data_IF_600969772308
#
_entry.id   IF_600969772308
#
_cell.length_a   1.000
_cell.length_b   1.000
_cell.length_c   1.000
_cell.angle_alpha   90.00
_cell.angle_beta   90.00
_cell.angle_gamma   90.00
#
_symmetry.space_group_name_H-M   'P 1'
#
loop_
_entity.id
_entity.type
_entity.pdbx_description
1 polymer ?
#
# COMPACT_ATOMS: atom_id res chain seq x y z
N UNK A 1 -23.75 23.35 -47.39
CA UNK A 1 -24.22 22.01 -46.57
C UNK A 1 -23.26 22.26 -45.04
N UNK A 2 -23.86 22.65 -44.38
CA UNK A 2 -22.89 22.45 -42.89
C UNK A 2 -23.36 20.98 -42.59
N UNK A 3 -21.99 20.35 -42.42
CA UNK A 3 -21.89 19.37 -42.11
C UNK A 3 -22.03 19.35 -39.83
N UNK A 4 -22.87 19.41 -40.14
CA UNK A 4 -22.92 18.58 -38.42
C UNK A 4 -22.14 17.81 -38.30
N UNK A 5 -20.88 18.09 -38.15
CA UNK A 5 -20.71 16.95 -37.09
C UNK A 5 -20.88 16.58 -35.92
N UNK A 6 -21.18 16.13 -35.40
CA UNK A 6 -21.43 16.07 -33.50
C UNK A 6 -20.67 16.11 -32.96
N UNK A 7 -21.01 17.22 -32.24
CA UNK A 7 -20.11 18.13 -31.18
C UNK A 7 -19.31 17.07 -30.33
N UNK A 8 -18.43 16.56 -30.23
CA UNK A 8 -17.70 16.04 -29.15
C UNK A 8 -18.11 16.22 -27.84
N UNK A 9 -18.34 14.76 -27.65
CA UNK A 9 -19.12 15.23 -25.31
C UNK A 9 -18.13 15.69 -24.83
N UNK A 10 -17.95 17.35 -24.03
CA UNK A 10 -17.33 17.62 -23.11
C UNK A 10 -17.21 16.99 -21.62
N UNK A 11 -16.14 16.40 -21.39
CA UNK A 11 -16.50 16.03 -20.04
C UNK A 11 -15.93 17.10 -19.20
N UNK A 12 -15.20 18.24 -19.02
CA UNK A 12 -15.47 19.53 -18.23
C UNK A 12 -16.26 18.74 -16.87
N UNK A 13 -15.69 19.28 -15.42
CA UNK A 13 -16.26 19.50 -14.67
C UNK A 13 -16.75 17.65 -13.99
N UNK A 14 -17.17 16.67 -14.93
CA UNK A 14 -17.15 15.37 -14.64
C UNK A 14 -16.67 14.85 -13.15
N UNK A 15 -18.06 14.48 -12.40
CA UNK A 15 -18.32 14.35 -11.26
C UNK A 15 -17.58 12.75 -10.83
N UNK A 16 -17.37 11.94 -9.97
CA UNK A 16 -17.17 10.60 -9.44
C UNK A 16 -18.24 9.63 -10.08
N UNK A 17 -19.58 10.49 -9.68
CA UNK A 17 -20.47 9.30 -10.02
C UNK A 17 -20.86 9.03 -11.27
N UNK A 18 -20.73 10.01 -12.42
CA UNK A 18 -21.26 10.85 -13.79
C UNK A 18 -19.82 9.50 -14.05
N UNK A 19 -18.82 9.74 -14.10
CA UNK A 19 -17.41 8.92 -13.91
C UNK A 19 -17.48 7.64 -13.88
N UNK A 20 -18.29 6.55 -12.93
CA UNK A 20 -18.64 5.20 -12.61
C UNK A 20 -19.30 5.22 -13.53
N UNK A 21 -20.52 5.63 -14.39
CA UNK A 21 -21.78 5.21 -15.22
C UNK A 21 -21.20 5.87 -16.27
N UNK A 22 -20.48 6.25 -17.22
CA UNK A 22 -19.82 6.75 -18.40
C UNK A 22 -19.68 5.04 -18.98
N UNK A 23 -20.42 4.91 -20.43
CA UNK A 23 -20.29 4.21 -21.52
C UNK A 23 -19.08 3.60 -21.75
N UNK A 24 -18.67 2.37 -21.99
CA UNK A 24 -17.13 1.86 -22.53
C UNK A 24 -16.70 2.71 -23.26
N UNK A 25 -17.46 3.35 -24.11
CA UNK A 25 -16.83 4.14 -25.45
C UNK A 25 -16.68 5.19 -24.99
N UNK A 26 -17.13 6.26 -24.21
CA UNK A 26 -16.67 7.25 -23.30
C UNK A 26 -15.40 7.49 -22.76
N UNK A 27 -15.53 6.51 -21.60
CA UNK A 27 -14.20 6.21 -20.72
C UNK A 27 -13.26 6.85 -21.49
N UNK A 28 -12.84 6.12 -22.99
CA UNK A 28 -11.52 6.51 -23.70
C UNK A 28 -11.73 7.86 -24.08
N UNK A 29 -12.75 8.37 -24.65
CA UNK A 29 -12.64 9.74 -24.81
C UNK A 29 -12.60 10.72 -23.82
N UNK A 30 -13.19 10.27 -22.67
CA UNK A 30 -12.99 11.39 -21.20
C UNK A 30 -11.45 11.02 -20.80
N UNK A 31 -11.10 9.85 -20.92
CA UNK A 31 -9.16 9.59 -20.69
C UNK A 31 -8.41 10.68 -21.77
N UNK A 32 -8.85 10.87 -22.46
CA UNK A 32 -7.85 11.59 -23.60
C UNK A 32 -7.67 12.83 -23.36
N UNK A 33 -9.56 13.40 -23.12
CA UNK A 33 -9.46 14.64 -22.75
C UNK A 33 -8.97 15.24 -21.27
N UNK A 34 -9.16 13.99 -20.24
CA UNK A 34 -9.28 14.97 -18.90
C UNK A 34 -7.54 14.37 -18.27
N UNK A 35 -7.31 13.70 -18.24
CA UNK A 35 -5.82 13.03 -18.28
C UNK A 35 -5.05 13.87 -18.70
N UNK A 36 -3.34 14.70 -18.20
CA UNK A 36 -2.64 15.31 -18.74
C UNK A 36 -1.62 14.28 -19.44
N UNK A 37 -0.98 14.84 -20.80
CA UNK A 37 -0.30 14.10 -21.61
C UNK A 37 0.99 14.58 -21.02
N UNK A 38 1.83 15.15 -20.50
CA UNK A 38 2.87 15.08 -19.69
C UNK A 38 3.53 14.45 -18.79
N UNK A 39 4.82 14.88 -18.34
CA UNK A 39 5.74 13.59 -17.49
C UNK A 39 4.61 12.94 -16.70
N UNK A 40 3.57 13.13 -16.20
CA UNK A 40 3.10 12.03 -15.28
C UNK A 40 2.44 11.17 -16.37
N UNK A 41 2.09 11.43 -17.55
CA UNK A 41 1.42 10.10 -18.27
C UNK A 41 1.64 8.91 -18.29
N UNK A 42 0.73 8.16 -18.64
CA UNK A 42 1.17 6.17 -19.12
C UNK A 42 1.86 7.11 -20.32
N UNK A 43 3.05 6.11 -20.59
CA UNK A 43 3.46 5.68 -22.07
C UNK A 43 2.28 4.98 -22.68
N UNK A 44 2.02 5.62 -24.20
CA UNK A 44 0.92 4.99 -24.98
C UNK A 44 1.33 3.03 -24.58
N UNK A 45 2.02 2.83 -25.05
CA UNK A 45 3.27 1.44 -25.15
C UNK A 45 2.39 0.58 -23.33
N UNK A 46 1.98 0.94 -22.33
CA UNK A 46 1.46 1.00 -21.25
C UNK A 46 0.35 -0.12 -21.95
N UNK A 47 -0.42 0.21 -22.45
CA UNK A 47 -1.85 -0.33 -22.64
C UNK A 47 -2.08 -1.64 -23.69
N UNK A 48 -0.19 -1.46 -24.46
CA UNK A 48 -0.12 -2.66 -25.72
C UNK A 48 -0.81 -4.06 -24.81
N UNK A 49 -0.40 -4.59 -23.64
CA UNK A 49 -0.41 -5.99 -23.30
C UNK A 49 -2.10 -6.25 -23.04
N UNK A 50 -3.02 -4.86 -22.56
CA UNK A 50 -4.04 -5.32 -22.31
C UNK A 50 -5.37 -5.60 -23.14
N UNK A 51 -6.22 -6.65 -22.95
CA UNK A 51 -7.25 -6.31 -23.60
C UNK A 51 -8.50 -5.39 -23.99
N UNK A 52 -9.15 -4.85 -24.68
CA UNK A 52 -10.07 -3.55 -24.67
C UNK A 52 -10.77 -3.51 -23.69
N UNK A 53 -10.98 -4.37 -22.57
CA UNK A 53 -12.09 -4.25 -21.50
C UNK A 53 -11.16 -4.24 -20.64
N UNK A 54 -10.13 -4.45 -20.48
CA UNK A 54 -9.10 -3.64 -19.20
C UNK A 54 -8.24 -2.25 -19.15
N UNK A 55 -8.62 -2.27 -20.79
CA UNK A 55 -8.03 -0.42 -21.18
C UNK A 55 -9.15 -0.03 -20.39
N UNK A 56 -10.46 -0.16 -20.57
CA UNK A 56 -11.26 1.01 -19.94
C UNK A 56 -11.56 0.81 -18.29
N UNK A 57 -11.44 -0.71 -18.24
CA UNK A 57 -11.05 -0.54 -16.59
C UNK A 57 -9.69 0.78 -16.31
N UNK A 58 -8.85 0.51 -16.57
CA UNK A 58 -7.42 1.24 -16.21
C UNK A 58 -8.11 2.59 -16.61
N UNK A 59 -8.89 3.07 -17.35
CA UNK A 59 -8.81 4.02 -18.05
C UNK A 59 -10.08 4.99 -16.93
N UNK A 60 -10.83 4.42 -16.73
CA UNK A 60 -11.86 4.35 -15.95
C UNK A 60 -11.46 4.41 -14.36
N UNK A 61 -10.44 3.46 -13.80
CA UNK A 61 -9.34 4.07 -12.73
C UNK A 61 -8.68 5.02 -12.87
N UNK A 62 -8.26 5.37 -13.97
CA UNK A 62 -7.27 7.21 -14.04
C UNK A 62 -8.23 8.11 -13.51
N UNK A 63 -9.52 7.88 -13.96
CA UNK A 63 -10.35 9.31 -14.01
C UNK A 63 -11.17 9.34 -12.80
N UNK A 64 -11.20 8.02 -11.93
CA UNK A 64 -11.73 8.44 -10.53
C UNK A 64 -10.92 8.71 -9.70
N UNK A 65 -9.65 8.22 -9.63
CA UNK A 65 -8.54 9.11 -9.06
C UNK A 65 -8.01 10.45 -9.51
N UNK A 66 -7.98 10.51 -10.65
CA UNK A 66 -7.64 12.47 -10.99
C UNK A 66 -9.20 12.76 -10.36
N UNK A 67 -10.23 12.81 -10.31
CA UNK A 67 -11.45 13.31 -9.86
C UNK A 67 -11.43 13.57 -8.75
N UNK A 68 -10.75 12.30 -7.61
CA UNK A 68 -11.15 12.42 -6.19
C UNK A 68 -9.93 13.28 -5.39
N UNK A 69 -9.10 13.21 -6.64
CA UNK A 69 -7.64 14.00 -5.84
C UNK A 69 -7.77 15.68 -6.64
N UNK A 70 -8.79 16.02 -7.25
CA UNK A 70 -8.97 17.20 -7.56
C UNK A 70 -8.05 18.02 -8.60
N UNK A 71 -7.86 16.93 -9.56
CA UNK A 71 -7.17 17.08 -11.09
C UNK A 71 -5.91 16.65 -10.43
N UNK A 72 -4.86 16.20 -9.72
CA UNK A 72 -3.58 16.59 -9.00
C UNK A 72 -2.83 15.06 -9.13
N UNK A 73 -3.39 13.87 -9.16
CA UNK A 73 -3.02 12.66 -9.18
C UNK A 73 -3.18 11.83 -10.44
N UNK A 74 -2.42 11.66 -11.11
CA UNK A 74 -1.97 10.51 -12.22
C UNK A 74 -1.76 9.09 -11.61
N UNK A 75 -2.23 7.99 -11.84
CA UNK A 75 -1.72 6.67 -11.20
C UNK A 75 -0.32 6.10 -12.05
N UNK A 76 0.77 6.11 -10.88
CA UNK A 76 1.80 4.96 -11.45
C UNK A 76 1.65 4.04 -12.46
N UNK A 77 2.46 3.52 -13.73
CA UNK A 77 2.15 2.39 -14.05
C UNK A 77 2.06 0.81 -12.97
N UNK A 78 2.89 0.88 -11.88
CA UNK A 78 2.67 -0.35 -11.47
C UNK A 78 1.20 -0.47 -10.32
N UNK A 79 0.87 0.98 -10.20
CA UNK A 79 -0.19 0.62 -9.46
C UNK A 79 -1.49 0.83 -10.07
N UNK A 80 -1.41 1.09 -11.73
CA UNK A 80 -2.52 0.90 -12.30
C UNK A 80 -2.89 -0.66 -12.76
N UNK A 81 -1.45 -1.01 -12.97
CA UNK A 81 -1.48 -2.56 -13.32
C UNK A 81 -1.90 -3.51 -11.89
N UNK A 82 -1.34 -2.94 -10.86
CA UNK A 82 -1.96 -4.04 -9.73
C UNK A 82 -4.11 -3.58 -9.38
N UNK A 83 -4.25 -2.65 -9.99
CA UNK A 83 -5.35 -2.48 -9.89
C UNK A 83 -5.81 -3.22 -10.95
N UNK A 84 -5.75 -3.00 -12.00
CA UNK A 84 -6.68 -3.48 -13.06
C UNK A 84 -6.39 -5.15 -12.72
N UNK A 85 -5.58 -5.39 -12.81
CA UNK A 85 -5.35 -7.20 -12.49
C UNK A 85 -6.32 -7.64 -11.04
N UNK A 86 -6.37 -7.13 -9.78
CA UNK A 86 -7.08 -7.31 -8.70
C UNK A 86 -8.49 -7.29 -9.37
N UNK A 87 -9.02 -5.77 -10.18
CA UNK A 87 -10.46 -5.36 -10.54
C UNK A 87 -11.08 -6.80 -11.27
N UNK A 88 -10.13 -7.30 -12.11
CA UNK A 88 -10.06 -8.28 -13.04
C UNK A 88 -10.48 -9.83 -12.70
N UNK A 89 -10.20 -9.70 -11.30
CA UNK A 89 -10.16 -11.33 -10.45
C UNK A 89 -8.99 -11.82 -10.28
N UNK A 90 -7.58 -11.14 -10.60
CA UNK A 90 -6.40 -12.07 -10.41
C UNK A 90 -5.37 -11.21 -9.19
N UNK A 91 -4.88 -12.43 -8.62
CA UNK A 91 -4.21 -12.39 -7.40
C UNK A 91 -3.05 -11.39 -7.74
N UNK A 92 -2.34 -10.34 -6.78
CA UNK A 92 -1.45 -9.76 -7.07
C UNK A 92 -0.54 -9.44 -6.07
N UNK A 93 1.08 -9.52 -6.20
CA UNK A 93 2.32 -9.43 -5.51
C UNK A 93 2.94 -8.14 -6.09
N UNK A 94 2.60 -6.82 -4.84
CA UNK A 94 3.34 -5.97 -5.48
C UNK A 94 4.73 -5.66 -4.39
N UNK A 95 5.92 -6.19 -4.85
CA UNK A 95 7.34 -5.62 -4.29
C UNK A 95 7.93 -4.62 -4.63
N UNK A 96 7.39 -3.74 -3.75
CA UNK A 96 7.64 -2.19 -4.46
C UNK A 96 8.39 -1.60 -2.71
N UNK A 97 9.97 -0.83 -3.11
CA UNK A 97 10.39 0.19 -1.68
C UNK A 97 9.23 0.56 -1.26
N UNK A 98 9.33 1.02 0.10
CA UNK A 98 8.78 2.19 0.82
C UNK A 98 8.51 3.54 0.26
N UNK A 99 7.83 4.49 -0.31
CA UNK A 99 7.46 5.35 -0.63
C UNK A 99 7.59 5.83 -1.73
N UNK A 100 6.90 4.73 -2.57
CA UNK A 100 7.00 4.69 -4.10
C UNK A 100 5.33 4.94 -3.98
N UNK A 101 4.44 5.04 -3.09
CA UNK A 101 3.09 4.77 -3.16
C UNK A 101 2.23 3.77 -3.29
N UNK A 102 2.43 3.03 -2.58
CA UNK A 102 2.13 1.44 -2.78
C UNK A 102 0.66 1.61 -2.32
N UNK A 103 0.00 2.46 -1.41
CA UNK A 103 -1.20 2.61 -0.97
C UNK A 103 -2.54 3.04 -2.05
N UNK A 104 -1.76 3.46 -2.97
CA UNK A 104 -2.90 3.72 -4.20
C UNK A 104 -3.19 2.51 -4.88
N UNK A 105 -2.47 1.37 -4.82
CA UNK A 105 -2.90 0.09 -5.13
C UNK A 105 -4.37 -0.12 -4.66
N UNK A 106 -4.43 0.31 -3.23
CA UNK A 106 -5.60 -0.53 -2.64
C UNK A 106 -6.85 0.63 -2.52
N UNK A 107 -6.31 1.93 -3.09
CA UNK A 107 -7.17 3.13 -3.10
C UNK A 107 -7.85 3.05 -4.34
N UNK A 108 -7.46 2.68 -5.52
CA UNK A 108 -7.71 2.41 -6.65
C UNK A 108 -8.80 1.36 -6.66
N UNK A 109 -8.66 0.23 -6.32
CA UNK A 109 -9.62 -0.71 -6.97
C UNK A 109 -11.25 -0.39 -5.48
N UNK A 110 -10.72 0.18 -4.55
CA UNK A 110 -11.84 0.91 -3.53
C UNK A 110 -13.26 1.83 -4.52
N UNK A 111 -12.34 2.91 -4.99
CA UNK A 111 -13.08 3.78 -5.84
C UNK A 111 -13.66 3.14 -7.31
N UNK A 112 -13.08 1.91 -7.64
CA UNK A 112 -14.01 1.25 -8.53
C UNK A 112 -14.91 0.57 -8.01
N UNK A 113 -14.87 -0.26 -7.33
CA UNK A 113 -15.95 -1.22 -6.45
C UNK A 113 -17.25 -0.29 -6.03
N UNK A 114 -17.92 -0.12 -6.76
CA UNK A 114 -19.32 0.39 -6.23
C UNK A 114 -20.00 -0.79 -5.32
N UNK A 115 -20.70 0.16 -4.47
CA UNK A 115 -21.15 -1.16 -3.30
C UNK A 115 -20.95 -2.08 -3.02
N UNK A 116 -19.74 -2.50 -3.04
CA UNK A 116 -18.80 -3.34 -2.46
C UNK A 116 -18.02 -3.15 -1.80
N UNK A 117 -17.04 -3.82 -0.70
CA UNK A 117 -16.64 -4.26 0.04
C UNK A 117 -15.06 -4.47 -0.30
N UNK A 118 -14.39 -3.61 0.18
CA UNK A 118 -12.48 -4.18 -0.03
C UNK A 118 -12.49 -4.32 1.40
N UNK A 119 -11.95 -5.24 1.22
CA UNK A 119 -10.90 -5.94 2.98
C UNK A 119 -9.42 -5.74 2.88
N UNK A 120 -8.97 -4.76 3.69
CA UNK A 120 -7.55 -4.13 3.95
C UNK A 120 -7.34 -5.12 5.05
N UNK A 121 -6.08 -5.96 5.26
CA UNK A 121 -5.75 -6.59 6.76
C UNK A 121 -4.13 -5.86 6.67
N UNK A 122 -4.35 -5.09 7.83
CA UNK A 122 -3.01 -3.97 7.73
C UNK A 122 -2.29 -4.54 9.62
N UNK A 123 -1.41 -4.80 9.93
CA UNK A 123 -0.62 -4.82 11.31
C UNK A 123 -0.97 -4.51 12.65
N UNK A 124 -0.68 -2.84 11.85
CA UNK A 124 -0.28 -2.00 13.19
C UNK A 124 -1.65 -0.88 13.48
N UNK A 125 -2.34 -0.89 14.70
CA UNK A 125 -3.31 -0.08 14.89
C UNK A 125 -3.09 1.56 14.55
N UNK A 126 -1.63 1.77 14.82
CA UNK A 126 -1.56 3.09 14.52
C UNK A 126 -1.61 3.47 12.77
N UNK A 127 -1.29 2.21 11.68
CA UNK A 127 -0.93 2.47 10.41
C UNK A 127 -2.39 2.04 10.09
N UNK A 128 -3.31 1.88 10.59
CA UNK A 128 -5.33 1.33 10.50
C UNK A 128 -5.50 2.56 10.66
N UNK A 129 -5.59 3.82 11.33
CA UNK A 129 -6.03 5.45 11.79
C UNK A 129 -5.32 5.91 10.51
N UNK A 130 -4.24 5.92 9.82
CA UNK A 130 -3.68 6.78 8.87
C UNK A 130 -3.93 6.21 7.60
N UNK A 131 -4.50 4.73 7.08
CA UNK A 131 -5.62 4.58 6.51
C UNK A 131 -6.75 4.77 6.25
N UNK A 132 -7.76 4.78 7.60
CA UNK A 132 -8.75 5.72 7.24
C UNK A 132 -8.84 7.08 6.61
N UNK A 133 -8.10 7.55 7.47
CA UNK A 133 -8.09 8.79 7.02
C UNK A 133 -7.36 9.11 5.45
N UNK A 134 -6.64 8.58 5.02
CA UNK A 134 -6.25 8.45 3.72
C UNK A 134 -7.24 7.65 2.88
N UNK A 135 -8.25 7.28 3.46
CA UNK A 135 -9.64 6.67 1.87
C UNK A 135 -10.43 7.47 2.83
N UNK A 136 -10.69 8.25 3.76
CA UNK A 136 -11.84 9.35 3.70
C UNK A 136 -11.34 10.65 3.13
N UNK A 137 -10.03 11.15 2.55
CA UNK A 137 -9.43 12.04 2.15
C UNK A 137 -9.63 12.02 0.85
N UNK A 138 -9.65 10.66 -0.20
CA UNK A 138 -10.32 10.15 -1.46
C UNK A 138 -11.82 10.11 -1.54
N UNK A 139 -12.33 10.68 -0.29
CA UNK A 139 -13.86 10.97 -0.19
C UNK A 139 -14.51 8.83 -0.48
N UNK A 140 -14.05 8.14 -0.06
CA UNK A 140 -14.09 6.32 0.45
C UNK A 140 -14.61 6.42 2.18
N UNK A 141 -15.61 6.18 1.77
CA UNK A 141 -16.36 5.63 3.47
C UNK A 141 -15.24 4.79 3.85
N UNK A 142 -14.57 4.54 5.02
CA UNK A 142 -13.85 3.48 5.65
C UNK A 142 -13.76 3.39 6.73
N UNK A 143 -13.77 1.88 7.63
CA UNK A 143 -13.78 1.75 9.17
C UNK A 143 -12.91 0.52 9.42
N UNK A 144 -12.09 1.15 10.76
CA UNK A 144 -10.95 0.04 11.49
C UNK A 144 -11.77 -1.27 12.22
N UNK A 145 -11.82 -2.57 11.99
CA UNK A 145 -11.80 -3.33 13.06
C UNK A 145 -10.92 -4.02 13.20
N UNK A 146 -10.66 -3.30 15.14
CA UNK A 146 -9.12 -4.14 15.99
C UNK A 146 -10.22 -4.37 16.98
N UNK A 147 -8.90 -4.30 18.31
CA UNK A 147 -9.81 -4.90 19.47
C UNK A 147 -10.36 -3.03 20.09
N UNK A 148 -9.99 -2.21 19.73
CA UNK A 148 -10.81 -1.13 20.33
C UNK A 148 -12.06 -0.71 19.45
N UNK A 149 -12.87 -1.57 18.75
CA UNK A 149 -14.43 -1.53 17.84
C UNK A 149 -15.13 -1.53 18.89
N UNK A 150 -16.17 -0.38 19.12
CA UNK A 150 -16.71 -0.49 20.23
C UNK A 150 -18.24 -1.33 19.55
N UNK A 151 -18.33 -1.94 20.50
CA UNK A 151 -19.55 -3.02 20.69
C UNK A 151 -20.97 -1.98 20.23
N UNK A 152 -21.13 -1.20 19.40
CA UNK A 152 -22.33 -0.51 19.18
C UNK A 152 -23.40 -1.38 18.31
N UNK A 153 -24.55 -1.26 18.36
CA UNK A 153 -25.16 -2.08 17.31
C UNK A 153 -25.63 -1.47 15.80
N UNK A 154 -25.46 0.11 16.04
CA UNK A 154 -25.25 1.03 14.88
C UNK A 154 -24.61 0.69 14.18
N UNK A 155 -23.58 1.27 14.27
CA UNK A 155 -21.64 0.51 13.71
C UNK A 155 -21.72 -0.79 13.09
N UNK A 156 -22.08 -1.62 13.92
CA UNK A 156 -21.53 -3.01 13.17
C UNK A 156 -22.84 -3.36 12.42
N UNK A 157 -24.51 -2.72 12.52
CA UNK A 157 -25.30 -2.64 11.23
C UNK A 157 -24.98 -1.93 9.65
N UNK A 158 -24.10 -1.01 10.46
CA UNK A 158 -23.96 -0.22 8.93
C UNK A 158 -22.44 -0.77 8.56
N UNK A 159 -21.85 -1.27 9.11
CA UNK A 159 -20.69 -3.04 8.33
C UNK A 159 -21.02 -3.78 7.46
N UNK A 160 -22.54 -4.17 8.21
CA UNK A 160 -23.57 -5.88 7.95
C UNK A 160 -23.70 -5.19 6.68
N UNK A 161 -24.72 -3.96 6.85
CA UNK A 161 -25.34 -3.74 5.32
C UNK A 161 -24.46 -2.93 4.24
N UNK A 162 -22.85 -2.84 4.56
CA UNK A 162 -21.91 -2.37 3.21
C UNK A 162 -22.09 -0.47 3.09
N UNK A 163 -22.27 -0.36 4.46
CA UNK A 163 -22.21 1.55 4.03
C UNK A 163 -20.96 1.78 4.26
N UNK A 164 -19.64 0.86 4.39
CA UNK A 164 -18.31 1.15 4.22
C UNK A 164 -17.57 0.45 3.13
N UNK A 165 -17.20 0.93 1.93
CA UNK A 165 -16.39 0.38 0.75
C UNK A 165 -15.44 0.00 0.72
N UNK A 166 -14.62 0.29 2.57
CA UNK A 166 -13.88 -0.46 2.78
C UNK A 166 -13.70 -0.65 4.53
N UNK A 167 -12.94 -1.73 4.50
CA UNK A 167 -12.81 -2.40 6.20
C UNK A 167 -10.99 -2.68 6.11
N UNK A 168 -10.79 -1.67 7.18
CA UNK A 168 -9.18 -1.74 7.50
C UNK A 168 -9.44 -2.57 8.67
N UNK A 169 -9.12 -4.24 8.70
CA UNK A 169 -9.29 -5.12 9.69
C UNK A 169 -7.83 -5.44 10.14
N UNK A 170 -7.81 -6.06 11.55
CA UNK A 170 -6.81 -6.75 12.35
C UNK A 170 -6.53 -7.97 12.22
N UNK A 171 -5.98 -8.72 11.79
CA UNK A 171 -5.85 -10.10 11.21
C UNK A 171 -6.52 -11.04 12.14
N UNK A 172 -6.54 -11.12 13.65
CA UNK A 172 -7.14 -11.68 14.64
C UNK A 172 -8.46 -11.73 14.45
N UNK A 173 -9.04 -10.32 14.01
CA UNK A 173 -11.15 -10.34 13.67
C UNK A 173 -11.10 -11.24 12.66
N UNK A 174 -9.93 -11.66 11.53
CA UNK A 174 -11.01 -12.26 10.06
C UNK A 174 -11.28 -13.87 11.11
N UNK A 175 -10.24 -14.18 11.87
CA UNK A 175 -10.24 -15.92 12.26
C UNK A 175 -11.39 -16.29 12.89
N UNK A 176 -11.79 -16.84 12.69
CA UNK A 176 -12.91 -18.16 13.82
C UNK A 176 -12.97 -17.81 15.00
N UNK A 177 -11.84 -17.78 15.35
CA UNK A 177 -11.82 -17.58 17.24
C UNK A 177 -10.08 -16.63 17.56
N UNK A 178 -11.12 -15.38 18.08
CA UNK A 178 -9.43 -14.69 18.78
C UNK A 178 -9.99 -14.40 20.70
N UNK A 179 -8.70 -14.71 20.84
CA UNK A 179 -8.82 -15.00 22.71
C UNK A 179 -9.54 -15.89 23.03
N UNK A 180 -9.86 -16.99 22.36
CA UNK A 180 -10.76 -17.99 22.89
C UNK A 180 -12.52 -17.92 22.41
N UNK A 181 -13.16 -16.70 21.93
CA UNK A 181 -13.95 -16.14 21.34
C UNK A 181 -14.11 -15.62 19.90
N UNK A 182 -15.67 -16.20 19.65
CA UNK A 182 -16.02 -15.74 17.88
C UNK A 182 -15.99 -13.83 17.76
N UNK A 183 -15.39 -13.36 16.61
CA UNK A 183 -15.22 -11.91 16.41
C UNK A 183 -16.69 -11.84 16.11
N UNK A 184 -17.09 -10.57 16.03
CA UNK A 184 -18.36 -10.30 15.79
C UNK A 184 -17.96 -10.09 13.92
N UNK A 185 -16.97 -9.71 13.43
CA UNK A 185 -17.02 -10.02 12.15
C UNK A 185 -17.16 -11.40 11.59
N UNK A 186 -16.24 -12.48 12.47
CA UNK A 186 -16.50 -13.59 11.87
C UNK A 186 -17.61 -13.96 11.68
N UNK A 187 -18.69 -13.62 13.00
CA UNK A 187 -19.66 -13.63 13.15
C UNK A 187 -20.59 -13.64 11.86
N UNK A 188 -20.95 -12.37 11.43
CA UNK A 188 -21.32 -11.45 10.09
C UNK A 188 -20.74 -12.67 8.91
N UNK A 189 -19.80 -12.81 9.41
CA UNK A 189 -18.85 -13.47 7.41
C UNK A 189 -19.88 -14.80 7.69
N UNK A 190 -19.75 -15.57 8.73
CA UNK A 190 -20.29 -16.94 8.76
C UNK A 190 -22.03 -16.99 8.80
N UNK A 191 -22.77 -15.32 9.43
CA UNK A 191 -24.35 -15.66 9.36
C UNK A 191 -24.54 -15.33 8.51
N UNK A 192 -23.94 -14.09 7.62
CA UNK A 192 -24.62 -13.63 5.92
C UNK A 192 -24.32 -13.79 5.11
N UNK A 193 -24.96 -14.47 4.62
CA UNK A 193 -24.22 -14.93 3.01
C UNK A 193 -24.05 -13.37 2.26
N UNK A 194 -25.05 -12.97 2.57
CA UNK A 194 -25.32 -11.27 1.78
C UNK A 194 -23.88 -10.15 1.98
N UNK A 195 -23.52 -9.95 2.89
CA UNK A 195 -22.53 -9.53 3.16
C UNK A 195 -21.20 -10.18 2.87
N UNK A 196 -20.83 -11.70 2.76
CA UNK A 196 -20.12 -12.01 1.71
C UNK A 196 -19.84 -12.05 0.00
N UNK A 197 -21.20 -11.73 -0.27
CA UNK A 197 -21.66 -11.42 -1.73
C UNK A 197 -21.07 -9.93 -1.84
N UNK A 198 -20.76 -8.97 -0.73
CA UNK A 198 -20.25 -7.65 -1.52
C UNK A 198 -19.00 -7.29 -1.00
N UNK A 199 -18.10 -8.55 -0.48
CA UNK A 199 -16.64 -8.86 -0.96
C UNK A 199 -15.92 -8.73 -1.55
N UNK A 200 -15.30 -8.19 -2.96
CA UNK A 200 -15.01 -8.10 -4.04
C UNK A 200 -13.06 -8.37 -3.89
N UNK A 201 -12.99 -7.96 -2.85
CA UNK A 201 -10.65 -8.11 -2.61
C UNK A 201 -10.95 -8.64 -1.61
N UNK A 202 -9.40 -8.72 -1.25
CA UNK A 202 -8.82 -8.47 0.02
C UNK A 202 -7.17 -7.44 -0.21
N UNK A 203 -7.20 -6.85 -0.04
CA UNK A 203 -5.92 -6.48 0.43
C UNK A 203 -5.16 -6.60 1.41
N UNK A 204 -3.82 -7.04 1.46
CA UNK A 204 -2.70 -7.27 2.74
C UNK A 204 -1.55 -6.77 2.72
N UNK A 205 -1.81 -5.33 3.72
CA UNK A 205 -0.86 -4.82 3.89
C UNK A 205 0.42 -5.09 4.53
N UNK A 206 1.99 -4.70 4.50
CA UNK A 206 2.82 -5.23 4.44
C UNK A 206 2.82 -6.54 4.85
N UNK A 207 2.54 -7.34 3.89
CA UNK A 207 2.03 -9.16 3.58
C UNK A 207 3.60 -9.90 4.03
N UNK A 208 4.70 -9.29 3.84
CA UNK A 208 6.07 -10.19 4.65
C UNK A 208 5.48 -10.66 5.93
N UNK A 209 5.18 -10.04 6.94
CA UNK A 209 4.32 -10.23 7.88
C UNK A 209 3.23 -11.49 8.48
N UNK A 210 3.24 -12.47 6.88
CA UNK A 210 2.33 -13.91 6.73
C UNK A 210 3.87 -14.33 7.13
N UNK A 211 4.81 -14.40 6.62
CA UNK A 211 5.90 -15.10 6.72
C UNK A 211 6.58 -15.22 8.11
N UNK A 212 6.40 -13.99 8.65
CA UNK A 212 7.60 -13.41 9.89
C UNK A 212 7.11 -13.63 11.06
N UNK A 213 5.52 -13.22 11.33
CA UNK A 213 5.37 -13.42 12.28
C UNK A 213 3.71 -14.17 12.27
N UNK A 214 3.55 -15.04 10.89
CA UNK A 214 2.28 -15.22 10.71
C UNK A 214 2.68 -17.02 10.73
N UNK A 215 3.94 -17.55 10.32
CA UNK A 215 4.35 -18.77 10.41
C UNK A 215 5.49 -19.26 11.63
N UNK A 216 4.64 -20.04 11.83
CA UNK A 216 6.29 -21.26 13.19
C UNK A 216 7.41 -21.29 12.07
N UNK A 217 8.56 -20.97 12.30
CA UNK A 217 9.73 -20.40 11.63
C UNK A 217 11.36 -20.79 12.71
N UNK A 218 11.88 -22.00 12.46
CA UNK A 218 13.18 -22.65 12.92
C UNK A 218 12.90 -22.86 14.46
N UNK A 219 11.59 -23.65 14.64
CA UNK A 219 11.46 -24.62 16.06
C UNK A 219 10.78 -23.08 16.85
N UNK A 220 10.44 -21.72 16.23
CA UNK A 220 10.12 -21.26 17.20
C UNK A 220 8.40 -20.56 16.58
N UNK A 221 7.55 -20.70 17.37
CA UNK A 221 5.78 -20.17 17.48
C UNK A 221 6.14 -18.80 16.81
N UNK A 222 5.09 -18.95 16.01
CA UNK A 222 4.76 -17.49 15.13
C UNK A 222 4.46 -16.38 16.32
N UNK A 223 4.48 -15.67 16.02
CA UNK A 223 4.51 -14.43 16.91
C UNK A 223 3.11 -13.72 17.00
N UNK A 224 2.39 -14.00 15.44
CA UNK A 224 1.43 -13.05 15.10
C UNK A 224 0.11 -14.22 14.17
N UNK A 225 -0.24 -15.21 15.09
CA UNK A 225 -0.26 -16.74 14.06
C UNK A 225 -1.92 -16.45 13.10
N UNK A 226 -2.38 -15.48 13.37
CA UNK A 226 -3.79 -15.07 12.61
C UNK A 226 -3.11 -14.29 10.90
N UNK A 227 -1.89 -13.80 10.84
CA UNK A 227 -1.62 -13.78 9.41
C UNK A 227 -1.09 -14.95 8.77
N UNK A 228 -0.58 -16.31 9.14
CA UNK A 228 -0.65 -17.35 8.44
C UNK A 228 -1.86 -18.14 7.74
N UNK A 229 -2.93 -17.54 8.92
CA UNK A 229 -4.48 -18.54 8.93
C UNK A 229 -5.19 -17.51 8.01
N UNK A 230 -4.40 -16.49 6.89
CA UNK A 230 -5.64 -15.68 6.74
C UNK A 230 -6.17 -16.36 4.83
N UNK A 231 -5.31 -17.49 4.23
CA UNK A 231 -5.54 -18.26 3.57
C UNK A 231 -7.21 -19.39 4.05
N UNK A 232 -7.83 -19.14 5.18
CA UNK A 232 -8.64 -19.54 5.66
C UNK A 232 -9.72 -18.51 5.37
N UNK A 233 -9.61 -17.54 5.48
CA UNK A 233 -10.23 -16.13 4.97
C UNK A 233 -10.84 -16.26 3.75
N UNK A 234 -9.62 -16.75 2.63
CA UNK A 234 -10.06 -16.77 1.46
C UNK A 234 -11.22 -17.63 0.89
N UNK A 235 -10.60 -19.46 1.03
CA UNK A 235 -11.56 -20.17 1.33
C UNK A 235 -12.90 -19.98 1.92
N UNK A 236 -13.03 -19.67 3.35
CA UNK A 236 -14.32 -18.48 3.70
C UNK A 236 -15.14 -18.23 2.85
N UNK A 237 -15.04 -17.30 2.22
CA UNK A 237 -15.71 -16.50 1.32
C UNK A 237 -16.18 -17.10 0.04
N UNK A 238 -16.07 -18.52 -0.35
CA UNK A 238 -16.60 -19.43 -0.69
C UNK A 238 -17.06 -19.24 -2.64
N UNK A 239 -16.44 -18.03 -2.73
CA UNK A 239 -16.56 -17.54 -4.34
C UNK A 239 -15.16 -18.13 -4.92
N UNK A 240 -15.16 -18.96 -5.79
CA UNK A 240 -14.34 -19.10 -6.83
C UNK A 240 -12.68 -18.80 -6.74
N UNK A 241 -12.78 -17.53 -6.90
CA UNK A 241 -11.93 -16.39 -7.07
C UNK A 241 -12.13 -14.62 -6.60
N UNK A 242 -11.86 -14.64 -5.19
CA UNK A 242 -11.38 -13.48 -4.91
C UNK A 242 -10.96 -13.07 -4.57
N UNK A 243 -9.79 -11.93 -5.66
CA UNK A 243 -8.60 -11.34 -5.58
C UNK A 243 -7.72 -11.18 -4.24
N UNK A 244 -6.64 -11.55 -4.19
CA UNK A 244 -5.58 -11.34 -3.52
C UNK A 244 -4.64 -10.37 -3.93
N UNK A 245 -4.52 -9.23 -3.08
CA UNK A 245 -3.31 -8.26 -3.06
C UNK A 245 -2.42 -8.50 -2.47
N UNK A 246 -1.68 -8.60 -2.63
CA UNK A 246 0.04 -8.62 -1.30
C UNK A 246 0.54 -7.77 -1.61
N UNK A 247 0.88 -6.62 -0.66
CA UNK A 247 1.85 -5.50 -0.68
C UNK A 247 2.96 -5.22 0.43
N UNK A 248 4.39 -5.26 -0.28
CA UNK A 248 5.31 -4.84 0.91
C UNK A 248 6.41 -4.31 0.15
N UNK A 249 7.62 -3.76 0.88
CA UNK A 249 8.70 -3.84 0.30
C UNK A 249 9.86 -4.34 -0.27
N UNK A 250 9.80 -5.54 0.76
CA UNK A 250 10.67 -6.66 0.46
C UNK A 250 9.82 -8.37 0.12
N UNK A 251 10.00 -8.31 -0.53
CA UNK A 251 9.63 -10.23 -1.08
C UNK A 251 10.58 -10.86 -1.41
N UNK A 252 11.64 -11.21 -0.90
CA UNK A 252 12.37 -12.24 -0.95
C UNK A 252 11.93 -13.53 -1.53
N UNK A 253 12.48 -14.54 -2.20
CA UNK A 253 11.72 -15.41 -2.86
C UNK A 253 11.62 -16.55 -2.51
N UNK A 254 11.95 -16.50 -0.97
CA UNK A 254 11.29 -17.95 -0.03
C UNK A 254 9.98 -17.39 0.70
N UNK A 255 10.25 -16.17 1.13
CA UNK A 255 9.36 -14.72 1.58
C UNK A 255 7.88 -14.75 0.86
N UNK A 256 8.23 -14.76 -0.66
CA UNK A 256 7.33 -14.91 -1.86
C UNK A 256 6.31 -16.02 -2.31
N UNK A 257 7.19 -16.91 -1.91
CA UNK A 257 6.43 -18.16 -2.24
C UNK A 257 5.84 -18.97 -1.05
N UNK A 258 6.35 -18.38 0.44
CA UNK A 258 5.50 -18.73 1.82
C UNK A 258 4.13 -18.03 1.25
N UNK A 259 3.77 -16.37 0.70
CA UNK A 259 2.64 -16.13 0.59
C UNK A 259 2.00 -16.22 -0.10
N UNK A 260 2.04 -16.54 -1.13
CA UNK A 260 1.66 -17.25 -2.45
C UNK A 260 0.91 -18.66 -1.76
N UNK A 261 1.80 -19.07 -1.25
CA UNK A 261 1.17 -20.69 -0.65
C UNK A 261 0.23 -20.28 0.41
N UNK A 262 0.63 -20.04 1.38
CA UNK A 262 0.06 -19.34 2.30
C UNK A 262 -1.99 -18.62 2.43
N UNK A 263 -1.32 -17.73 1.38
CA UNK A 263 -2.56 -16.94 0.81
C UNK A 263 -3.44 -17.80 -0.39
N UNK A 264 -3.26 -18.92 -0.70
CA UNK A 264 -3.57 -19.87 -2.00
C UNK A 264 -3.61 -19.10 -2.82
N UNK A 265 -2.79 -18.42 -3.61
CA UNK A 265 -2.83 -17.68 -4.68
C UNK A 265 -2.66 -18.66 -5.91
N UNK A 266 -3.40 -18.42 -7.22
CA UNK A 266 -3.00 -18.96 -8.24
C UNK A 266 -1.80 -18.39 -8.96
N UNK A 267 -0.73 -19.10 -9.08
CA UNK A 267 0.33 -19.02 -10.03
C UNK A 267 0.26 -18.59 -11.34
N UNK A 268 -0.64 -19.32 -12.03
CA UNK A 268 -0.83 -19.07 -13.06
C UNK A 268 -1.32 -18.08 -13.88
N UNK A 269 -2.42 -16.88 -12.90
CA UNK A 269 -2.66 -16.05 -13.11
C UNK A 269 -2.39 -14.66 -12.60
N UNK A 270 -1.19 -15.17 -11.47
CA UNK A 270 -0.71 -14.05 -10.52
C UNK A 270 -0.19 -13.24 -11.24
N UNK A 271 -0.41 -11.64 -10.67
CA UNK A 271 0.33 -10.84 -10.98
C UNK A 271 1.68 -10.19 -10.29
N UNK A 272 2.74 -10.17 -10.91
CA UNK A 272 3.70 -9.69 -9.97
C UNK A 272 4.44 -8.56 -10.50
N UNK A 273 4.95 -7.48 -9.38
CA UNK A 273 4.94 -6.17 -10.19
C UNK A 273 6.40 -5.65 -8.88
N UNK A 274 7.05 -6.12 -9.27
CA UNK A 274 8.52 -5.69 -8.29
C UNK A 274 9.00 -4.42 -9.55
N UNK A 275 9.58 -3.22 -8.17
CA UNK A 275 10.14 -2.19 -8.72
C UNK A 275 11.59 -2.28 -7.91
N UNK A 276 12.92 -2.18 -8.60
CA UNK A 276 14.02 -2.40 -8.15
C UNK A 276 14.33 -1.24 -7.14
N UNK A 277 14.60 -0.95 -5.98
CA UNK A 277 14.89 -0.26 -4.99
C UNK A 277 16.40 0.99 -5.38
N UNK A 278 16.59 0.48 -6.74
CA UNK A 278 17.57 1.54 -7.65
C UNK A 278 17.05 2.92 -7.42
N UNK A 279 16.45 3.71 -6.89
CA UNK A 279 16.50 5.15 -6.80
C UNK A 279 17.96 5.24 -7.17
N UNK A 280 18.53 6.16 -8.47
CA UNK A 280 19.49 7.29 -8.33
C UNK A 280 19.33 7.51 -6.98
N UNK A 281 20.00 6.79 -6.30
CA UNK A 281 20.08 8.45 -4.73
C UNK A 281 21.73 8.73 -5.46
N UNK A 282 21.57 10.34 -5.17
CA UNK A 282 23.03 10.84 -5.61
C UNK A 282 24.07 9.97 -4.54
N UNK A 283 25.21 10.26 -4.39
CA UNK A 283 26.49 9.63 -4.12
C UNK A 283 26.07 9.56 -2.44
N UNK A 284 26.02 8.25 -2.42
CA UNK A 284 26.05 7.93 -0.57
C UNK A 284 27.59 8.74 -0.04
N UNK A 285 27.14 9.60 0.76
CA UNK A 285 28.59 9.95 1.77
C UNK A 285 28.57 8.96 2.90
N UNK A 286 29.82 7.81 3.18
CA UNK A 286 30.13 7.89 4.08
C UNK A 286 30.64 8.63 5.20
N UNK A 287 30.23 9.41 6.42
CA UNK A 287 31.28 10.10 7.12
C UNK A 287 31.98 9.87 8.20
N UNK A 288 32.87 9.33 8.51
CA UNK A 288 33.69 9.06 9.66
C UNK A 288 33.70 9.86 10.91
N UNK A 289 33.54 10.16 11.49
CA UNK A 289 33.61 11.03 12.64
C UNK A 289 34.59 11.15 13.36
N UNK A 290 36.24 11.65 13.01
CA UNK A 290 37.32 11.86 14.07
C UNK A 290 36.79 12.53 15.23
N UNK A 291 36.85 11.99 16.40
CA UNK A 291 36.67 12.77 18.05
C UNK A 291 37.87 12.85 17.92
N UNK A 292 38.45 14.27 17.40
CA UNK A 292 39.83 14.85 17.79
C UNK A 292 39.58 15.58 19.40
N UNK A 293 39.91 14.45 20.13
CA UNK A 293 40.03 15.49 21.59
C UNK A 293 40.84 16.64 21.57
N UNK A 294 40.43 17.73 21.55
CA UNK A 294 41.11 18.66 22.15
C UNK A 294 41.32 18.66 23.37
N UNK A 295 42.45 19.05 23.55
CA UNK A 295 43.17 19.38 24.96
C UNK A 295 43.56 20.62 24.98
N UNK A 296 42.36 21.37 25.63
CA UNK A 296 42.50 22.97 25.80
C UNK A 296 43.41 23.18 26.76
N UNK A 297 44.30 24.01 26.96
CA UNK A 297 44.73 24.79 27.66
C UNK A 297 43.89 25.32 29.07
N UNK A 298 45.10 24.85 29.54
CA UNK A 298 44.63 25.32 31.54
C UNK A 298 44.57 26.83 31.15
N UNK A 299 43.47 27.71 31.71
CA UNK A 299 42.87 28.79 32.04
C UNK A 299 41.36 29.28 32.44
N UNK A 300 41.16 28.98 33.40
CA UNK A 300 40.14 29.47 34.76
C UNK A 300 39.02 29.98 33.97
N UNK A 301 37.68 29.87 34.50
CA UNK A 301 36.19 30.36 35.17
C UNK A 301 35.25 29.61 34.71
N UNK A 302 34.87 28.71 35.59
CA UNK A 302 33.70 28.02 34.87
C UNK A 302 32.30 28.45 33.99
N UNK A 303 31.71 27.25 33.72
CA UNK A 303 30.01 27.63 33.38
C UNK A 303 29.96 26.08 32.80
N UNK A 304 28.82 25.26 33.59
CA UNK A 304 28.20 24.26 32.55
C UNK A 304 28.18 23.10 32.10
N UNK A 305 28.57 22.10 33.32
CA UNK A 305 28.96 20.62 33.06
C UNK A 305 27.99 20.25 32.57
N UNK A 306 27.69 19.22 31.39
CA UNK A 306 26.59 18.34 30.77
C UNK A 306 27.80 17.01 30.22
N UNK A 307 28.10 16.54 30.93
CA UNK A 307 28.39 14.77 30.60
C UNK A 307 29.40 14.83 29.68
N UNK A 308 30.83 15.21 29.93
CA UNK A 308 32.03 14.17 28.92
C UNK A 308 32.24 12.73 29.22
N UNK A 309 31.79 11.96 29.88
CA UNK A 309 31.91 10.29 29.98
C UNK A 309 30.90 10.02 29.39
N UNK A 310 29.69 10.01 28.82
CA UNK A 310 29.04 9.66 27.81
C UNK A 310 29.36 9.18 26.11
N UNK A 311 29.77 10.49 25.82
CA UNK A 311 30.16 10.80 24.36
C UNK A 311 31.63 9.71 24.35
N UNK A 312 32.28 9.73 25.06
CA UNK A 312 33.59 9.16 24.85
C UNK A 312 33.53 7.56 25.12
N UNK A 313 32.80 7.02 25.81
CA UNK A 313 32.75 5.68 25.30
C UNK A 313 31.48 5.04 23.72
N UNK A 314 31.06 6.13 23.46
CA UNK A 314 30.50 5.59 21.95
C UNK A 314 31.50 5.63 20.76
N UNK A 315 32.46 6.24 21.13
CA UNK A 315 33.66 6.70 20.36
C UNK A 315 34.57 5.31 20.24
N UNK A 316 34.33 4.79 21.06
CA UNK A 316 35.52 3.35 21.15
C UNK A 316 35.07 2.35 20.76
N UNK A 317 33.71 2.02 20.33
CA UNK A 317 33.29 0.92 19.51
C UNK A 317 32.92 1.28 17.81
N UNK A 318 33.54 1.26 17.27
CA UNK A 318 33.97 2.01 15.96
C UNK A 318 32.86 1.36 14.60
N UNK A 319 31.27 2.25 15.39
CA UNK A 319 29.84 1.86 14.82
C UNK A 319 29.07 3.08 14.48
N UNK A 320 29.08 2.40 13.00
CA UNK A 320 28.89 3.63 11.95
C UNK A 320 27.34 4.22 12.91
N UNK A 321 26.36 5.64 12.64
CA UNK A 321 25.62 6.03 13.05
C UNK A 321 25.05 7.19 11.71
N UNK A 322 23.73 6.82 11.62
CA UNK A 322 23.44 7.65 10.67
C UNK A 322 22.64 9.20 11.10
N UNK A 323 22.82 10.07 11.16
CA UNK A 323 21.84 11.62 11.55
C UNK A 323 21.41 11.95 10.08
N UNK A 324 20.31 12.68 10.32
CA UNK A 324 19.26 12.99 9.00
C UNK A 324 19.22 14.73 9.51
N UNK A 325 19.62 15.29 8.26
CA UNK A 325 19.34 17.26 8.56
C UNK A 325 20.49 17.65 8.45
N UNK A 326 21.64 17.65 8.64
CA UNK A 326 22.70 18.52 8.56
C UNK A 326 23.53 18.62 7.87
N UNK A 327 24.06 20.37 7.36
CA UNK A 327 24.59 20.56 6.41
C UNK A 327 25.88 20.95 6.74
N UNK A 328 26.91 19.59 6.05
CA UNK A 328 27.98 20.18 6.40
C UNK A 328 28.98 21.16 5.47
N UNK A 329 29.12 21.93 5.96
CA UNK A 329 30.29 22.73 5.29
C UNK A 329 31.58 22.03 5.43
N UNK A 330 32.10 21.24 4.64
CA UNK A 330 33.26 20.59 3.96
C UNK A 330 34.37 21.39 4.31
N UNK A 331 35.15 21.52 5.09
CA UNK A 331 36.97 21.90 4.66
C UNK A 331 37.88 20.81 3.95
N UNK A 332 38.37 20.77 3.58
CA UNK A 332 39.54 19.93 2.35
C UNK A 332 39.18 18.35 2.07
N UNK A 333 38.72 18.07 1.00
CA UNK A 333 39.14 16.86 0.14
C UNK A 333 40.44 16.30 0.25
N UNK A 334 40.96 15.10 0.92
CA UNK A 334 41.63 14.22 0.60
C UNK A 334 40.86 12.73 -0.32
N UNK A 335 41.29 13.41 -1.70
CA UNK A 335 41.07 12.11 -2.69
C UNK A 335 41.85 10.89 -2.41
N UNK A 336 41.23 9.95 -1.95
CA UNK A 336 42.43 8.49 -1.58
C UNK A 336 42.05 7.73 -2.70
N UNK A 337 42.13 8.02 -3.95
CA UNK A 337 41.97 7.30 -5.19
C UNK A 337 42.85 5.38 -4.92
N UNK A 338 41.85 4.60 -5.20
CA UNK A 338 42.42 3.25 -4.78
C UNK A 338 41.26 2.16 -5.80
N UNK A 339 41.61 2.11 -6.97
CA UNK A 339 41.34 0.82 -7.84
C UNK A 339 40.98 -0.24 -7.16
N UNK A 340 40.26 -0.98 -6.74
CA UNK A 340 40.22 -2.85 -6.86
C UNK A 340 39.69 -2.97 -7.95
N UNK A 341 40.40 -4.15 -8.39
CA UNK A 341 40.03 -4.79 -9.50
C UNK A 341 39.07 -6.34 -9.38
#
# INVERSE_FOLDING_TARGET
>A
MDTDLPLEPDFAGLTTEEARKLKDEDVGKAYAQLIPTDDRALPASFWDPYSPREKVIGQRCCLLLWIVSQYTVVPHSFQLQAAIAMITGRDVIVDVGTGYGKTFCMVIPALYFTGRILLVVSPLKRLQVLQVLLFEKYGIGCTSINEDTPNDHALWARIESGHFPVLIVQPEHLSSLYKGHRTRLSKIMDENPGFLKKISGICIDEAHFVFTAGLDLYGVPAFRPAFGRLGSVRVRLGKSRIPVQALSGTFPPHIKEAIISTLVMNKNTLLEVTLSSTKEFGPWVVACFQATLYRGCRGGGGVGALGGPALAKLAASGTPFILPGTKVTLPSLFLAGGMVK
#
